data_IF_916934698577
#
_entry.id   IF_916934698577
#
_cell.length_a   1.000
_cell.length_b   1.000
_cell.length_c   1.000
_cell.angle_alpha   90.00
_cell.angle_beta   90.00
_cell.angle_gamma   90.00
#
_symmetry.space_group_name_H-M   'P 1'
#
loop_
_entity.id
_entity.type
_entity.pdbx_description
1 polymer ?
#
# COMPACT_ATOMS: atom_id res chain seq x y z
N UNK A 1 -19.38 1.25 -31.25
CA UNK A 1 -18.25 0.62 -30.83
C UNK A 1 -17.53 -0.56 -32.00
N UNK A 2 -16.45 -0.35 -32.68
CA UNK A 2 -15.64 -0.83 -33.72
C UNK A 2 -15.38 -1.77 -33.25
N UNK A 3 -15.75 -3.26 -33.81
CA UNK A 3 -15.35 -4.41 -33.53
C UNK A 3 -13.76 -4.67 -34.22
N UNK A 4 -12.68 -4.22 -33.52
CA UNK A 4 -11.34 -4.36 -34.00
C UNK A 4 -11.03 -5.65 -33.39
N UNK A 5 -10.35 -6.95 -34.17
CA UNK A 5 -10.00 -7.98 -33.66
C UNK A 5 -9.01 -8.18 -32.56
N UNK A 6 -8.62 -7.35 -32.09
CA UNK A 6 -7.29 -6.91 -31.30
C UNK A 6 -7.44 -6.93 -29.91
N UNK A 7 -6.71 -8.17 -29.01
CA UNK A 7 -7.38 -7.92 -27.57
C UNK A 7 -6.78 -6.62 -26.98
N UNK A 8 -7.41 -5.79 -26.25
CA UNK A 8 -7.44 -4.56 -25.47
C UNK A 8 -7.24 -4.81 -24.18
N UNK A 9 -8.12 -5.81 -23.58
CA UNK A 9 -8.21 -6.27 -22.04
C UNK A 9 -6.87 -6.94 -21.80
N UNK A 10 -6.17 -6.76 -20.64
CA UNK A 10 -5.19 -7.20 -19.76
C UNK A 10 -5.38 -7.62 -18.92
N UNK A 11 -5.75 -9.17 -18.20
CA UNK A 11 -5.57 -9.73 -17.12
C UNK A 11 -4.30 -9.27 -16.10
N UNK A 12 -3.59 -8.83 -15.15
CA UNK A 12 -2.60 -9.04 -14.28
C UNK A 12 -2.58 -9.62 -13.42
N UNK A 13 -1.49 -10.77 -13.01
CA UNK A 13 -1.37 -10.75 -11.64
C UNK A 13 -0.01 -10.87 -11.48
N UNK A 14 1.06 -9.73 -11.41
CA UNK A 14 2.44 -9.24 -11.28
C UNK A 14 2.71 -8.53 -9.88
N UNK A 15 3.80 -9.29 -9.26
CA UNK A 15 4.02 -8.20 -7.71
C UNK A 15 4.52 -6.70 -8.73
N UNK A 16 4.73 -5.99 -7.52
CA UNK A 16 5.03 -4.41 -8.05
C UNK A 16 6.25 -3.92 -8.41
N UNK A 17 7.27 -5.14 -8.67
CA UNK A 17 8.23 -4.58 -9.04
C UNK A 17 8.37 -4.86 -10.46
N UNK A 18 7.57 -6.17 -10.70
CA UNK A 18 7.47 -6.56 -12.05
C UNK A 18 6.28 -5.23 -13.31
N UNK A 19 5.56 -4.81 -11.88
CA UNK A 19 4.44 -3.68 -12.92
C UNK A 19 5.27 -2.72 -12.91
N UNK A 20 5.78 -1.87 -12.05
CA UNK A 20 6.65 -0.81 -12.20
C UNK A 20 7.29 -1.26 -13.48
N UNK A 21 8.28 -1.51 -13.30
CA UNK A 21 8.95 -2.17 -14.68
C UNK A 21 8.05 -2.21 -16.19
N UNK A 22 7.12 -2.89 -16.25
CA UNK A 22 5.70 -2.75 -17.15
C UNK A 22 5.53 -1.39 -17.71
N UNK A 23 5.21 -0.91 -16.56
CA UNK A 23 4.53 0.63 -17.20
C UNK A 23 5.67 1.31 -17.15
N UNK A 24 7.20 1.40 -16.64
CA UNK A 24 7.92 1.92 -17.37
C UNK A 24 7.87 1.36 -18.91
N UNK A 25 8.25 0.65 -19.23
CA UNK A 25 8.48 -0.20 -20.32
C UNK A 25 7.30 0.78 -21.68
N UNK A 26 5.69 0.68 -21.24
CA UNK A 26 5.01 0.77 -21.90
C UNK A 26 4.68 2.58 -21.92
N UNK A 27 5.58 3.65 -20.90
CA UNK A 27 5.53 4.62 -21.15
C UNK A 27 6.44 5.13 -21.90
N UNK A 28 7.63 4.58 -22.71
CA UNK A 28 8.59 4.63 -23.86
C UNK A 28 8.22 4.12 -24.57
N UNK A 29 7.22 3.24 -24.64
CA UNK A 29 6.64 2.54 -26.19
C UNK A 29 5.37 3.77 -26.63
N UNK A 30 4.46 4.41 -25.53
CA UNK A 30 3.48 5.11 -26.04
C UNK A 30 4.24 6.67 -26.09
N UNK A 31 5.27 6.92 -25.78
CA UNK A 31 6.00 8.36 -26.46
C UNK A 31 6.87 8.43 -27.87
N UNK A 32 7.05 6.89 -28.27
CA UNK A 32 7.09 6.60 -29.40
C UNK A 32 6.28 6.91 -30.67
N UNK A 33 5.10 6.06 -30.17
CA UNK A 33 3.69 5.82 -30.84
C UNK A 33 2.40 6.09 -29.50
N UNK A 34 1.84 7.15 -30.21
CA UNK A 34 0.86 7.89 -29.66
C UNK A 34 -0.71 7.06 -29.82
N UNK A 35 -0.20 6.09 -30.44
CA UNK A 35 -1.56 4.87 -30.96
C UNK A 35 -1.95 4.39 -29.54
N UNK A 36 -0.45 4.00 -28.53
CA UNK A 36 -0.81 3.31 -27.48
C UNK A 36 -1.50 3.83 -25.98
N UNK A 37 -1.57 5.57 -26.26
CA UNK A 37 -2.07 6.01 -25.69
C UNK A 37 -3.76 5.41 -25.11
N UNK A 38 -3.70 5.53 -23.73
CA UNK A 38 -5.24 4.89 -23.24
C UNK A 38 -5.91 3.48 -24.00
N UNK A 39 -4.95 2.51 -24.79
CA UNK A 39 -4.90 1.81 -25.54
C UNK A 39 -5.54 0.31 -25.29
N UNK A 40 -4.87 0.21 -24.00
CA UNK A 40 -5.32 -1.11 -22.90
C UNK A 40 -6.56 -0.95 -22.08
N UNK A 41 -6.92 -2.13 -21.62
CA UNK A 41 -7.93 -1.86 -20.20
C UNK A 41 -7.39 -2.69 -19.46
N UNK A 42 -7.10 -2.51 -18.02
CA UNK A 42 -6.27 -3.09 -16.99
C UNK A 42 -7.23 -3.94 -16.20
N UNK A 43 -7.08 -5.13 -16.03
CA UNK A 43 -7.82 -5.66 -14.50
C UNK A 43 -6.71 -6.47 -14.09
N UNK A 44 -6.46 -6.06 -12.57
CA UNK A 44 -5.10 -6.49 -12.05
C UNK A 44 -5.43 -6.61 -10.38
N UNK A 45 -4.56 -6.85 -9.95
CA UNK A 45 -4.51 -7.91 -8.57
C UNK A 45 -4.98 -6.60 -7.52
N UNK A 46 -4.57 -7.21 -6.38
CA UNK A 46 -4.50 -5.86 -5.17
C UNK A 46 -3.31 -5.44 -5.26
N UNK A 47 -1.90 -5.59 -5.55
CA UNK A 47 -0.76 -5.51 -6.12
C UNK A 47 -0.72 -3.99 -6.40
N UNK A 48 -1.84 -3.71 -7.38
CA UNK A 48 -2.30 -2.34 -8.38
C UNK A 48 -2.85 -1.33 -7.51
N UNK A 49 -4.02 -2.38 -6.72
CA UNK A 49 -5.17 -1.57 -5.81
C UNK A 49 -4.89 -0.55 -4.81
N UNK A 50 -4.06 -1.53 -4.10
CA UNK A 50 -4.03 -1.16 -2.62
C UNK A 50 -2.29 -0.23 -2.43
N UNK A 51 -1.43 -0.49 -3.31
CA UNK A 51 -0.39 0.49 -2.98
C UNK A 51 0.06 1.26 -4.11
N UNK A 52 -0.29 3.13 -3.80
CA UNK A 52 -0.83 3.25 -4.60
C UNK A 52 0.77 4.07 -4.77
N UNK A 53 1.76 4.00 -4.46
CA UNK A 53 3.15 4.28 -4.51
C UNK A 53 3.79 3.43 -5.71
N UNK A 54 3.28 2.60 -6.21
CA UNK A 54 4.30 1.59 -7.07
C UNK A 54 3.53 2.27 -8.61
N UNK A 55 2.01 3.13 -8.65
CA UNK A 55 1.66 3.28 -10.12
C UNK A 55 1.90 5.11 -9.87
N UNK A 56 2.69 5.76 -8.82
CA UNK A 56 3.01 6.75 -8.87
C UNK A 56 3.83 7.31 -10.28
N UNK A 57 3.61 8.67 -11.11
CA UNK A 57 3.90 8.87 -11.97
C UNK A 57 3.62 8.02 -13.25
N UNK A 58 2.66 7.13 -13.04
CA UNK A 58 1.93 6.27 -14.68
C UNK A 58 0.15 6.66 -14.36
N UNK A 59 -0.02 7.49 -13.37
CA UNK A 59 -2.01 7.81 -13.67
C UNK A 59 -2.17 7.99 -14.43
N UNK A 60 -1.99 8.80 -15.67
CA UNK A 60 -2.91 8.36 -16.95
C UNK A 60 -2.61 7.68 -17.37
N UNK A 61 -1.60 6.67 -17.83
CA UNK A 61 -1.64 5.37 -18.29
C UNK A 61 -2.76 4.18 -17.77
N UNK A 62 -2.87 4.15 -16.38
CA UNK A 62 -3.33 3.19 -15.33
C UNK A 62 -4.76 3.69 -15.27
N UNK A 63 -5.37 4.73 -15.68
CA UNK A 63 -6.96 5.41 -15.19
C UNK A 63 -7.99 4.52 -16.22
N UNK A 64 -8.65 4.19 -15.41
CA UNK A 64 -9.52 3.78 -15.79
C UNK A 64 -9.49 1.86 -15.63
N UNK A 65 -8.44 1.28 -14.67
CA UNK A 65 -7.94 0.01 -14.27
C UNK A 65 -8.49 -0.46 -12.97
N UNK A 66 -9.48 -1.74 -13.56
CA UNK A 66 -10.50 -1.94 -12.44
C UNK A 66 -9.35 -3.18 -11.49
N UNK A 67 -9.11 -3.03 -10.40
CA UNK A 67 -8.41 -3.65 -9.51
C UNK A 67 -9.35 -4.40 -8.31
N UNK A 68 -8.68 -5.73 -7.99
CA UNK A 68 -9.55 -6.55 -6.63
C UNK A 68 -8.49 -6.09 -5.71
N UNK A 69 -9.19 -5.91 -4.53
CA UNK A 69 -8.68 -5.78 -3.44
C UNK A 69 -9.59 -6.30 -2.20
N UNK A 70 -9.16 -7.34 -1.16
CA UNK A 70 -9.31 -7.25 -0.17
C UNK A 70 -10.39 -6.24 0.86
N UNK A 71 -11.36 -6.37 1.27
CA UNK A 71 -11.79 -5.32 2.14
C UNK A 71 -10.95 -4.51 3.05
N UNK A 72 -10.71 -3.58 3.23
CA UNK A 72 -9.68 -2.59 3.63
C UNK A 72 -10.50 -1.93 4.99
N UNK A 73 -9.83 -2.01 6.10
CA UNK A 73 -10.35 -1.51 7.12
C UNK A 73 -9.12 -0.27 7.89
N UNK A 74 -9.74 0.46 8.42
CA UNK A 74 -8.68 1.28 9.32
C UNK A 74 -8.88 1.11 10.83
N UNK A 75 -7.24 1.26 11.30
CA UNK A 75 -7.80 0.45 12.55
C UNK A 75 -7.33 2.41 13.86
N UNK A 76 -8.06 3.10 13.96
CA UNK A 76 -7.61 3.92 14.57
C UNK A 76 -6.87 4.52 15.47
N UNK A 77 -6.54 2.77 16.14
CA UNK A 77 -5.81 3.14 17.40
C UNK A 77 -4.29 2.61 16.78
N UNK A 78 -4.50 2.51 15.61
CA UNK A 78 -2.56 2.49 15.21
C UNK A 78 -2.02 3.43 14.95
N UNK A 79 -3.21 4.36 13.81
CA UNK A 79 -3.48 5.56 13.47
C UNK A 79 -2.86 6.72 14.63
N UNK A 80 -3.75 6.70 15.90
CA UNK A 80 -3.06 7.55 17.16
C UNK A 80 -1.64 6.82 17.85
N UNK A 81 -1.02 5.67 17.85
CA UNK A 81 0.22 5.34 18.39
C UNK A 81 1.13 5.47 17.49
N UNK A 82 0.99 5.33 16.10
CA UNK A 82 1.94 5.49 15.13
C UNK A 82 2.18 7.04 14.99
N UNK A 83 1.23 8.04 15.42
CA UNK A 83 1.29 9.67 15.32
C UNK A 83 2.21 9.69 16.47
N UNK A 84 2.26 9.35 17.70
CA UNK A 84 2.86 9.28 18.94
C UNK A 84 4.13 8.82 19.05
N UNK A 85 4.56 8.24 18.01
CA UNK A 85 6.09 7.48 17.76
C UNK A 85 7.13 8.98 18.12
N UNK A 86 8.00 8.55 18.43
CA UNK A 86 9.61 9.12 18.14
C UNK A 86 10.51 8.57 17.58
N UNK A 87 11.61 8.99 16.77
CA UNK A 87 12.59 7.86 16.20
C UNK A 87 13.49 7.76 17.52
N UNK A 88 12.79 6.28 17.16
CA UNK A 88 13.38 5.70 18.51
C UNK A 88 14.16 4.73 18.18
N UNK A 89 14.37 4.05 16.37
CA UNK A 89 14.88 3.19 16.12
C UNK A 89 15.00 3.26 14.81
N UNK A 90 16.65 2.94 13.83
CA UNK A 90 17.38 3.36 12.58
C UNK A 90 16.45 3.50 12.06
N UNK A 91 15.66 2.45 11.85
CA UNK A 91 14.11 3.03 11.04
C UNK A 91 13.67 4.12 10.83
N UNK A 92 13.25 3.93 11.84
CA UNK A 92 11.97 4.94 12.21
C UNK A 92 13.05 6.67 12.29
N UNK A 93 13.99 6.64 12.52
CA UNK A 93 15.02 8.00 12.44
C UNK A 93 15.59 7.50 11.00
N UNK A 94 15.59 7.34 10.19
CA UNK A 94 15.76 6.97 8.67
C UNK A 94 14.43 7.71 8.05
N UNK A 95 12.93 7.35 8.23
CA UNK A 95 12.06 7.53 8.02
C UNK A 95 11.56 9.42 9.13
N UNK A 96 12.04 9.50 9.86
CA UNK A 96 11.77 10.93 9.72
C UNK A 96 12.56 11.88 9.22
N UNK A 97 13.85 11.77 9.01
CA UNK A 97 14.85 12.50 8.15
C UNK A 97 14.04 12.63 6.74
N UNK A 98 13.79 11.01 6.02
CA UNK A 98 13.18 11.32 4.78
C UNK A 98 12.34 12.40 4.29
N UNK A 99 11.40 12.52 5.38
CA UNK A 99 10.25 13.72 5.56
C UNK A 99 10.75 15.39 6.23
N UNK A 100 11.74 15.40 6.15
CA UNK A 100 12.06 16.55 6.66
C UNK A 100 11.90 16.76 7.83
N UNK A 101 11.76 15.79 9.04
CA UNK A 101 11.74 15.98 10.51
C UNK A 101 12.69 16.52 11.42
N UNK A 102 12.78 17.44 11.85
CA UNK A 102 14.01 18.21 13.00
C UNK A 102 13.69 17.54 14.49
N UNK A 103 14.69 17.70 15.09
CA UNK A 103 14.80 17.04 16.89
C UNK A 103 13.61 18.71 17.15
N UNK A 104 13.20 19.37 16.30
CA UNK A 104 12.23 20.66 17.11
C UNK A 104 10.75 19.69 17.28
N UNK A 105 10.24 19.05 16.61
CA UNK A 105 9.19 17.97 16.66
C UNK A 105 9.38 16.68 17.89
N UNK A 106 8.29 16.60 18.54
CA UNK A 106 7.99 15.76 19.62
C UNK A 106 7.53 14.66 19.15
N UNK A 107 7.23 14.09 17.63
CA UNK A 107 6.54 13.17 17.72
C UNK A 107 5.80 13.26 16.13
N UNK A 108 6.04 12.14 15.28
CA UNK A 108 5.52 11.85 13.98
C UNK A 108 4.17 12.94 13.59
N UNK A 109 3.22 12.81 14.46
CA UNK A 109 2.17 13.61 14.35
C UNK A 109 2.39 15.34 14.38
N UNK A 110 3.39 15.63 15.57
CA UNK A 110 3.09 17.01 15.29
C UNK A 110 4.18 17.35 14.04
N UNK A 111 5.18 16.47 13.55
CA UNK A 111 6.07 16.64 11.98
C UNK A 111 4.89 16.60 11.02
N UNK A 112 4.22 15.90 11.24
CA UNK A 112 3.05 15.56 10.09
C UNK A 112 1.90 16.98 10.10
N UNK A 113 1.23 17.74 10.56
CA UNK A 113 0.72 18.43 11.08
C UNK A 113 1.64 19.72 10.30
N UNK A 114 2.84 19.88 10.87
CA UNK A 114 3.75 21.06 10.52
C UNK A 114 4.66 20.88 8.98
N UNK A 115 4.17 19.92 8.74
CA UNK A 115 4.31 19.57 6.97
C UNK A 115 3.44 19.07 6.19
N UNK A 116 2.01 19.45 6.71
CA UNK A 116 0.67 18.75 5.96
C UNK A 116 0.68 17.97 5.12
N UNK A 117 1.30 16.90 6.41
CA UNK A 117 1.51 15.35 6.01
C UNK A 117 -0.04 14.92 6.20
N UNK A 118 -0.51 13.84 5.53
CA UNK A 118 -1.80 13.42 5.65
C UNK A 118 -1.10 11.77 5.76
N UNK A 119 -1.15 11.47 7.16
CA UNK A 119 -0.96 10.30 7.26
C UNK A 119 -2.16 8.97 6.93
N UNK A 120 -1.85 8.48 6.09
CA UNK A 120 -2.53 7.23 5.37
C UNK A 120 -1.93 5.99 5.93
N UNK A 121 -2.94 5.52 6.58
CA UNK A 121 -2.55 3.72 6.85
C UNK A 121 -2.43 2.75 6.20
N UNK A 122 -1.38 2.16 6.13
CA UNK A 122 -0.93 1.28 5.05
C UNK A 122 -2.43 -0.01 5.34
N UNK A 123 -2.66 -0.76 4.00
CA UNK A 123 -4.32 -1.44 4.33
C UNK A 123 -3.30 -3.04 4.23
N UNK A 124 -2.73 -3.31 4.62
CA UNK A 124 -2.02 -4.77 5.39
C UNK A 124 -2.05 -4.54 6.90
N UNK A 125 -1.98 -3.16 7.32
CA UNK A 125 -2.13 -3.49 9.04
C UNK A 125 -3.39 -4.16 9.82
N UNK A 126 -4.59 -3.98 9.31
CA UNK A 126 -5.04 -5.07 10.06
C UNK A 126 -5.06 -6.39 9.79
N UNK A 127 -4.26 -6.75 9.22
CA UNK A 127 -4.16 -8.26 8.76
C UNK A 127 -2.92 -8.45 9.59
N UNK A 128 -2.07 -7.63 9.96
CA UNK A 128 -0.72 -7.85 10.87
C UNK A 128 -1.09 -7.71 12.23
N UNK A 129 -1.97 -7.16 12.39
CA UNK A 129 -3.32 -6.75 13.50
C UNK A 129 -3.69 -8.21 13.81
N UNK A 130 -4.46 -8.76 13.66
CA UNK A 130 -4.96 -10.05 13.20
C UNK A 130 -4.37 -11.27 13.18
N UNK A 131 -3.18 -11.20 12.52
CA UNK A 131 -2.43 -12.13 12.83
C UNK A 131 -1.34 -12.49 14.37
N UNK A 132 -1.50 -10.99 14.49
CA UNK A 132 -0.83 -10.95 16.05
C UNK A 132 -1.62 -11.89 17.43
N UNK A 133 -3.21 -11.02 16.69
CA UNK A 133 -4.42 -11.63 17.88
C UNK A 133 -4.69 -13.03 17.56
N UNK A 134 -4.03 -13.94 16.35
CA UNK A 134 -5.02 -15.05 16.44
C UNK A 134 -3.56 -16.02 17.29
N UNK A 135 -2.26 -15.57 16.96
CA UNK A 135 -1.68 -16.40 18.15
C UNK A 135 -1.76 -16.33 19.58
N UNK A 136 -1.94 -14.44 19.70
CA UNK A 136 -2.11 -14.77 21.10
C UNK A 136 -3.54 -14.85 21.76
N UNK A 137 -4.73 -15.32 20.80
CA UNK A 137 -6.00 -16.00 21.76
C UNK A 137 -5.40 -17.33 21.45
N UNK A 138 -4.53 -18.10 20.12
CA UNK A 138 -4.28 -19.41 20.50
C UNK A 138 -3.33 -20.02 21.90
N UNK A 139 -2.64 -18.93 21.75
CA UNK A 139 -1.71 -19.11 23.05
C UNK A 139 -2.60 -18.73 24.84
N UNK A 140 -3.18 -18.10 24.16
CA UNK A 140 -4.51 -17.80 26.21
C UNK A 140 -5.06 -19.27 26.21
N UNK A 141 -5.61 -19.90 24.90
CA UNK A 141 -6.18 -20.80 24.82
C UNK A 141 -5.69 -22.00 25.47
N UNK A 142 -4.53 -22.61 25.18
CA UNK A 142 -3.70 -23.08 25.17
C UNK A 142 -3.71 -23.10 26.97
N UNK A 143 -3.17 -22.15 27.51
CA UNK A 143 -2.96 -22.00 28.97
C UNK A 143 -4.01 -22.29 30.08
N UNK A 144 -5.29 -21.77 29.39
CA UNK A 144 -6.54 -22.32 30.07
C UNK A 144 -6.77 -23.29 29.88
N UNK A 145 -6.76 -23.84 28.83
CA UNK A 145 -6.81 -25.67 29.08
C UNK A 145 -5.54 -26.37 30.26
N UNK A 146 -4.71 -25.88 29.94
CA UNK A 146 -3.88 -26.72 31.26
C UNK A 146 -4.06 -26.46 32.32
N UNK A 147 -4.19 -25.21 32.49
CA UNK A 147 -5.16 -24.90 33.97
C UNK A 147 -6.35 -25.66 34.87
N UNK A 148 -7.22 -25.47 33.55
CA UNK A 148 -8.12 -26.03 33.89
C UNK A 148 -8.63 -28.08 33.76
N UNK A 149 -7.21 -28.56 33.51
CA UNK A 149 -6.88 -29.61 33.71
C UNK A 149 -5.84 -30.18 34.77
N UNK A 150 -5.77 -29.40 35.37
CA UNK A 150 -4.53 -29.48 36.67
C UNK A 150 -5.48 -29.63 38.13
#
# INVERSE_FOLDING_TARGET
MKYTKKARGVVMFVDEDQLRRMLSNLDDIRREDSTFDNYFWWIASDSWGIKQSVIAGYESMTSGTVTIAPDLKVVPGFDRYFKKLRPSNTFLREYWESINCSDEHTNFGECFDKHGIIFKQEAYVPFVIDAVNVVARALHKYIQVLYDSS
#
